data_IF_905780408955
#
_entry.id   IF_905780408955
#
_cell.length_a   1.000
_cell.length_b   1.000
_cell.length_c   1.000
_cell.angle_alpha   90.00
_cell.angle_beta   90.00
_cell.angle_gamma   90.00
#
_symmetry.space_group_name_H-M   'P 1'
#
loop_
_entity.id
_entity.type
_entity.pdbx_description
1 polymer ?
#
# COMPACT_ATOMS: atom_id res chain seq x y z
N UNK A 1 -60.07 45.68 24.31
CA UNK A 1 -59.25 43.89 23.64
C UNK A 1 -57.82 44.28 22.79
N UNK A 2 -57.10 43.45 22.96
CA UNK A 2 -55.65 43.54 22.33
C UNK A 2 -55.05 42.32 23.33
N UNK A 3 -54.60 41.39 22.74
CA UNK A 3 -53.95 40.38 23.47
C UNK A 3 -52.95 40.12 22.21
N UNK A 4 -51.44 40.38 22.86
CA UNK A 4 -50.68 40.18 22.38
C UNK A 4 -49.95 38.49 22.12
N UNK A 5 -49.91 37.92 21.57
CA UNK A 5 -49.49 36.55 20.63
C UNK A 5 -47.76 36.37 21.13
N UNK A 6 -47.54 35.61 22.22
CA UNK A 6 -46.16 35.53 21.99
C UNK A 6 -46.11 34.41 20.87
N UNK A 7 -45.43 34.69 20.20
CA UNK A 7 -44.21 33.83 18.85
C UNK A 7 -43.30 33.50 19.56
N UNK A 8 -43.27 32.41 20.09
CA UNK A 8 -42.07 31.40 20.61
C UNK A 8 -41.46 31.39 19.33
N UNK A 9 -40.19 31.88 19.26
CA UNK A 9 -39.30 31.23 18.26
C UNK A 9 -38.51 29.94 18.98
N UNK A 10 -38.79 29.23 17.90
CA UNK A 10 -38.64 27.21 18.26
C UNK A 10 -37.25 27.67 17.69
N UNK A 11 -36.45 27.46 18.64
CA UNK A 11 -34.93 27.75 18.37
C UNK A 11 -34.75 26.05 17.53
N UNK A 12 -33.94 26.20 16.10
CA UNK A 12 -33.66 25.08 15.81
C UNK A 12 -33.18 23.85 16.25
N UNK A 13 -33.58 22.36 16.45
CA UNK A 13 -32.32 21.64 17.59
C UNK A 13 -31.31 21.72 16.95
N UNK A 14 -30.22 21.75 18.08
CA UNK A 14 -29.07 21.51 17.02
C UNK A 14 -28.77 20.20 16.31
N UNK A 15 -28.55 19.80 14.79
CA UNK A 15 -28.55 18.71 13.93
C UNK A 15 -27.75 18.01 15.08
N UNK A 16 -28.57 16.44 15.03
CA UNK A 16 -27.57 15.50 15.30
C UNK A 16 -26.45 15.58 14.98
N UNK A 17 -25.44 15.61 15.65
CA UNK A 17 -24.06 15.62 16.04
C UNK A 17 -23.76 13.95 15.42
N UNK A 18 -23.98 13.50 14.49
CA UNK A 18 -23.30 12.11 13.82
C UNK A 18 -21.96 12.54 13.58
N UNK A 19 -21.18 11.27 14.27
CA UNK A 19 -19.66 11.51 14.05
C UNK A 19 -19.09 11.49 12.70
N UNK A 20 -18.65 12.64 11.91
CA UNK A 20 -17.87 12.44 10.72
C UNK A 20 -17.37 11.32 10.25
N UNK A 21 -16.96 11.13 9.31
CA UNK A 21 -16.49 9.72 9.14
C UNK A 21 -15.28 10.87 8.17
N UNK A 22 -13.95 11.45 9.03
CA UNK A 22 -13.31 12.28 8.36
C UNK A 22 -12.18 11.34 7.17
N UNK A 23 -12.04 10.32 7.45
CA UNK A 23 -11.22 9.41 6.44
C UNK A 23 -11.98 9.55 5.02
N UNK A 24 -13.31 9.95 5.07
CA UNK A 24 -13.59 9.72 3.66
C UNK A 24 -13.13 10.74 3.16
N UNK A 25 -13.45 11.80 3.53
CA UNK A 25 -12.15 13.48 3.16
C UNK A 25 -10.68 13.10 2.73
N UNK A 26 -10.21 12.54 3.92
CA UNK A 26 -8.74 12.37 4.13
C UNK A 26 -7.93 11.72 2.75
N UNK A 27 -8.83 9.98 2.60
CA UNK A 27 -8.43 9.44 1.63
C UNK A 27 -8.36 9.87 0.13
N UNK A 28 -9.34 10.72 -0.34
CA UNK A 28 -9.82 10.97 -1.48
C UNK A 28 -8.24 12.44 -1.85
N UNK A 29 -8.07 12.71 -0.69
CA UNK A 29 -7.63 14.15 -0.53
C UNK A 29 -5.86 13.64 -1.29
N UNK A 30 -5.87 12.56 -0.80
CA UNK A 30 -3.84 12.20 -0.98
C UNK A 30 -3.77 11.89 -2.93
N UNK A 31 -5.26 11.90 -3.73
CA UNK A 31 -5.02 11.98 -5.26
C UNK A 31 -5.15 13.26 -5.29
N UNK A 32 -4.29 13.70 -6.25
CA UNK A 32 -4.00 14.78 -7.33
C UNK A 32 -5.66 14.36 -8.55
N UNK A 33 -6.05 15.31 -9.13
CA UNK A 33 -6.90 15.57 -9.58
C UNK A 33 -6.09 14.94 -11.75
N UNK A 34 -4.83 15.59 -11.71
CA UNK A 34 -3.52 15.49 -12.69
C UNK A 34 -3.79 14.15 -12.07
N UNK A 35 -3.25 13.23 -13.47
CA UNK A 35 -2.36 11.75 -13.28
C UNK A 35 -1.12 11.79 -13.40
N UNK A 36 -0.22 11.39 -12.17
CA UNK A 36 0.76 11.27 -11.54
C UNK A 36 1.77 10.44 -12.51
N UNK A 37 3.09 10.38 -12.82
CA UNK A 37 3.61 9.47 -13.44
C UNK A 37 4.37 8.68 -12.33
N UNK A 38 4.42 7.57 -12.82
CA UNK A 38 5.33 6.58 -12.04
C UNK A 38 6.29 6.44 -11.62
N UNK A 39 7.45 7.20 -12.84
CA UNK A 39 8.87 7.17 -12.79
C UNK A 39 8.80 8.69 -11.54
N UNK A 40 8.08 9.63 -11.76
CA UNK A 40 8.13 11.13 -11.00
C UNK A 40 7.86 10.89 -9.60
N UNK A 41 8.19 11.88 -9.02
CA UNK A 41 8.52 12.11 -7.92
C UNK A 41 7.34 12.19 -6.68
N UNK A 42 6.73 12.24 -5.41
CA UNK A 42 5.54 12.43 -4.89
C UNK A 42 5.73 13.76 -5.29
N UNK A 43 4.49 14.67 -5.13
CA UNK A 43 4.46 16.17 -4.80
C UNK A 43 4.78 16.94 -3.64
N UNK A 44 5.14 17.10 -3.24
CA UNK A 44 5.26 17.67 -1.36
C UNK A 44 3.43 17.91 -0.67
N UNK A 45 2.98 18.60 -1.67
CA UNK A 45 1.16 18.56 -1.82
C UNK A 45 0.68 17.30 -1.31
N UNK A 46 1.06 16.30 -1.96
CA UNK A 46 0.03 14.65 -1.51
C UNK A 46 1.40 14.41 -0.58
N UNK A 47 2.12 14.35 -0.04
CA UNK A 47 3.16 13.83 1.26
C UNK A 47 2.27 14.63 2.31
N UNK A 48 2.52 16.10 2.41
CA UNK A 48 1.08 16.58 3.37
C UNK A 48 -0.06 16.09 3.35
N UNK A 49 -0.45 15.74 2.09
CA UNK A 49 -1.75 14.99 2.81
C UNK A 49 -2.03 13.55 2.87
N UNK A 50 -0.49 12.62 2.78
CA UNK A 50 -0.19 11.74 3.36
C UNK A 50 -0.75 11.66 5.48
N UNK A 51 0.36 12.86 5.36
CA UNK A 51 0.82 13.30 6.72
C UNK A 51 -0.52 13.33 7.37
N UNK A 52 -1.14 14.39 6.88
CA UNK A 52 -2.32 14.81 7.69
C UNK A 52 -3.47 13.31 7.50
N UNK A 53 -3.49 12.09 6.88
CA UNK A 53 -4.34 10.54 6.66
C UNK A 53 -4.11 10.45 8.32
N UNK A 54 -2.38 10.18 8.35
CA UNK A 54 -1.65 9.69 9.29
C UNK A 54 -1.86 10.22 10.61
N UNK A 55 -1.62 11.35 10.90
CA UNK A 55 -2.08 12.02 12.26
C UNK A 55 -3.18 12.10 12.67
N UNK A 56 -4.58 11.94 11.67
CA UNK A 56 -5.58 11.73 11.64
C UNK A 56 -5.83 9.52 12.25
N UNK A 57 -5.62 8.98 11.62
CA UNK A 57 -4.86 7.80 12.06
C UNK A 57 -4.32 7.26 13.43
N UNK A 58 -3.64 8.13 13.51
CA UNK A 58 -2.22 7.55 14.46
C UNK A 58 -3.51 7.75 16.11
N UNK A 59 -4.64 9.39 15.58
CA UNK A 59 -5.62 9.40 17.27
C UNK A 59 -6.62 8.66 17.46
N UNK A 60 -7.04 7.75 16.08
CA UNK A 60 -8.39 7.22 15.74
C UNK A 60 -7.58 5.37 15.17
N UNK A 61 -6.91 5.20 16.15
CA UNK A 61 -6.52 3.99 15.10
C UNK A 61 -7.25 2.35 14.69
N UNK A 62 -8.41 2.83 15.76
CA UNK A 62 -9.70 1.78 15.32
C UNK A 62 -10.30 2.21 14.08
N UNK A 63 -9.96 3.47 13.20
CA UNK A 63 -10.43 3.36 11.70
C UNK A 63 -9.00 2.96 10.90
N UNK A 64 -7.83 2.52 11.12
CA UNK A 64 -6.97 1.91 10.29
C UNK A 64 -7.52 1.01 9.24
N UNK A 65 -8.06 0.04 9.49
CA UNK A 65 -8.92 -0.87 8.95
C UNK A 65 -9.88 -0.85 7.86
N UNK A 66 -10.27 0.85 8.30
CA UNK A 66 -11.67 1.64 7.49
C UNK A 66 -10.53 2.29 6.48
N UNK A 67 -9.31 2.61 6.48
CA UNK A 67 -8.86 3.77 5.47
C UNK A 67 -7.84 2.39 4.89
N UNK A 68 -7.02 1.47 5.56
CA UNK A 68 -6.93 0.20 4.68
C UNK A 68 -7.66 -0.41 3.28
N UNK A 69 -9.08 -0.49 3.63
CA UNK A 69 -9.97 -0.75 3.23
C UNK A 69 -9.96 -0.18 1.80
N UNK A 70 -10.19 1.48 2.10
CA UNK A 70 -10.49 2.35 1.21
C UNK A 70 -9.61 2.51 0.33
N UNK A 71 -7.74 2.58 0.69
CA UNK A 71 -6.91 2.69 -0.25
C UNK A 71 -6.92 1.28 -1.03
N UNK A 72 -6.72 0.14 -0.27
CA UNK A 72 -7.29 -1.26 -1.38
C UNK A 72 -7.78 -1.19 -2.62
N UNK A 73 -8.99 -0.61 -2.08
CA UNK A 73 -10.16 -0.87 -2.99
C UNK A 73 -9.79 0.48 -4.36
N UNK A 74 -9.24 1.44 -3.98
CA UNK A 74 -8.79 2.04 -5.09
C UNK A 74 -7.18 1.46 -5.61
N UNK A 75 -6.85 0.69 -5.30
CA UNK A 75 -5.39 0.17 -5.89
C UNK A 75 -6.21 -0.86 -6.64
N UNK A 76 -6.92 -1.79 -6.48
CA UNK A 76 -7.88 -2.52 -7.64
C UNK A 76 -8.68 -2.03 -8.53
N UNK A 77 -9.15 -0.49 -8.20
CA UNK A 77 -9.92 -0.26 -9.33
C UNK A 77 -8.82 0.52 -9.95
N UNK A 78 -7.61 1.00 -9.58
CA UNK A 78 -6.70 1.43 -10.89
C UNK A 78 -6.03 -0.06 -11.72
N UNK A 79 -6.02 -0.93 -11.19
CA UNK A 79 -5.48 -2.35 -11.82
C UNK A 79 -6.39 -2.69 -12.54
N UNK A 80 -7.46 -2.89 -12.40
CA UNK A 80 -8.57 -2.90 -12.95
C UNK A 80 -8.60 -2.43 -14.20
N UNK A 81 -8.55 -0.53 -14.09
CA UNK A 81 -8.69 0.09 -15.11
C UNK A 81 -7.54 -0.15 -16.44
N UNK A 82 -6.70 -0.50 -16.03
CA UNK A 82 -4.89 -0.72 -16.62
C UNK A 82 -4.44 0.69 -17.04
N UNK A 83 -4.83 1.85 -16.06
CA UNK A 83 -4.45 3.24 -16.59
C UNK A 83 -3.05 3.53 -15.94
N UNK A 84 -2.57 5.05 -16.32
CA UNK A 84 -1.58 5.27 -15.00
C UNK A 84 -1.01 4.91 -13.62
N UNK A 85 -0.17 4.05 -13.86
CA UNK A 85 -0.02 3.35 -12.09
C UNK A 85 0.17 4.58 -11.23
N UNK A 86 0.56 5.76 -10.89
CA UNK A 86 0.90 6.92 -9.88
C UNK A 86 -0.35 6.82 -8.94
N UNK A 87 -1.44 6.67 -9.17
CA UNK A 87 -2.49 6.54 -8.01
C UNK A 87 -1.92 5.19 -7.38
N UNK A 88 -0.97 4.12 -7.92
CA UNK A 88 -1.12 3.06 -6.95
C UNK A 88 -0.01 3.49 -6.05
N UNK A 89 0.72 4.09 -7.03
CA UNK A 89 2.50 4.20 -6.67
C UNK A 89 2.08 5.37 -5.41
N UNK A 90 1.29 6.54 -5.64
CA UNK A 90 0.74 7.22 -3.89
C UNK A 90 0.08 6.71 -2.87
N UNK A 91 -0.95 5.65 -3.23
CA UNK A 91 -1.78 4.57 -2.53
C UNK A 91 -0.90 3.69 -1.11
N UNK A 92 0.30 2.88 -1.98
CA UNK A 92 1.27 2.21 -2.05
C UNK A 92 2.35 3.40 -0.54
N UNK A 93 2.73 4.16 -1.33
CA UNK A 93 3.29 5.32 -0.31
C UNK A 93 2.42 5.52 0.94
N UNK A 94 1.10 6.16 0.96
CA UNK A 94 0.62 6.25 1.94
C UNK A 94 0.51 5.21 2.75
N UNK A 95 0.38 3.77 2.18
CA UNK A 95 0.33 2.36 3.38
C UNK A 95 1.98 2.74 4.30
N UNK A 96 2.83 2.33 3.52
CA UNK A 96 4.08 2.73 3.59
C UNK A 96 3.94 3.49 4.69
N UNK A 97 3.85 4.91 4.69
CA UNK A 97 4.26 5.76 5.62
C UNK A 97 3.28 5.81 6.82
N UNK A 98 2.13 4.94 6.91
CA UNK A 98 1.26 4.73 7.76
C UNK A 98 1.70 3.51 8.60
N UNK A 99 2.47 2.83 7.85
CA UNK A 99 3.20 1.52 8.73
C UNK A 99 4.57 1.94 9.66
N UNK A 100 4.91 2.89 8.85
CA UNK A 100 6.38 3.71 9.75
C UNK A 100 6.17 4.86 10.76
N UNK A 101 4.89 5.28 10.73
CA UNK A 101 4.43 5.99 11.46
C UNK A 101 3.55 5.65 12.45
N UNK A 102 3.26 4.14 12.03
CA UNK A 102 2.11 3.23 13.53
C UNK A 102 2.64 3.42 14.71
N UNK A 103 1.24 3.19 16.04
CA UNK A 103 2.61 2.74 16.67
C UNK A 103 2.17 1.17 16.77
N UNK A 104 3.74 1.09 18.01
CA UNK A 104 4.13 -0.45 18.08
C UNK A 104 2.41 -1.05 18.44
N UNK A 105 2.60 -2.62 17.07
CA UNK A 105 1.15 -3.34 17.33
C UNK A 105 0.04 -2.73 16.26
N UNK A 106 0.16 -1.42 16.07
CA UNK A 106 -0.91 -1.34 15.29
C UNK A 106 -0.94 -1.54 13.65
N UNK A 107 0.34 -2.08 13.44
CA UNK A 107 0.74 -2.45 11.66
C UNK A 107 -0.24 -3.83 11.50
N UNK A 108 -0.61 -4.77 12.60
CA UNK A 108 -1.28 -5.79 12.14
C UNK A 108 -2.52 -5.14 11.43
N UNK A 109 -3.52 -3.91 12.14
CA UNK A 109 -4.56 -3.85 11.43
C UNK A 109 -4.49 -3.43 9.80
N UNK A 110 -3.80 -3.68 9.22
CA UNK A 110 -3.46 -3.39 7.70
C UNK A 110 -3.14 -5.03 7.11
N UNK A 111 -3.20 -5.99 7.79
CA UNK A 111 -2.61 -7.06 7.87
C UNK A 111 -3.89 -7.88 6.81
N UNK A 112 -4.82 -7.30 6.53
CA UNK A 112 -6.09 -7.69 6.42
C UNK A 112 -6.08 -7.91 4.74
N UNK A 113 -5.59 -6.54 4.63
CA UNK A 113 -5.37 -6.25 3.01
C UNK A 113 -3.96 -6.01 2.28
N UNK A 114 -3.04 -6.48 3.23
CA UNK A 114 -1.18 -6.32 2.38
C UNK A 114 -1.50 -7.72 2.21
N UNK A 115 -1.42 -8.79 3.02
CA UNK A 115 -0.80 -9.75 3.11
C UNK A 115 -2.03 -11.14 3.27
N UNK A 116 -3.03 -11.30 3.81
CA UNK A 116 -4.39 -11.45 3.70
C UNK A 116 -4.94 -11.75 2.17
N UNK A 117 -5.22 -13.35 2.20
CA UNK A 117 -6.01 -13.19 0.63
C UNK A 117 -7.70 -13.12 0.59
N UNK A 118 -7.88 -11.47 0.05
CA UNK A 118 -9.09 -10.79 0.08
C UNK A 118 -10.26 -11.97 -1.05
N UNK A 119 -11.44 -12.05 -0.93
CA UNK A 119 -12.26 -12.57 -1.29
C UNK A 119 -12.96 -11.42 -2.42
N UNK A 120 -12.99 -12.31 -3.74
CA UNK A 120 -13.35 -11.69 -5.19
C UNK A 120 -14.25 -10.40 -4.70
N UNK A 121 -13.85 -9.18 -4.49
CA UNK A 121 -14.53 -7.67 -5.03
C UNK A 121 -14.51 -7.11 -5.91
N UNK A 122 -15.99 -7.49 -6.12
CA UNK A 122 -17.01 -7.01 -7.14
C UNK A 122 -16.94 -5.01 -6.67
N UNK A 123 -15.81 -4.40 -7.46
CA UNK A 123 -15.84 -3.41 -7.69
C UNK A 123 -17.34 -2.72 -8.16
N UNK A 124 -18.65 -2.43 -7.00
CA UNK A 124 -19.39 -1.78 -7.37
C UNK A 124 -19.05 -0.22 -7.96
N UNK A 125 -19.97 0.45 -8.58
CA UNK A 125 -20.31 1.44 -8.95
C UNK A 125 -20.14 2.14 -7.78
N UNK A 126 -19.39 3.08 -7.47
CA UNK A 126 -19.77 4.24 -6.20
C UNK A 126 -21.25 4.94 -6.84
N UNK A 127 -22.02 4.79 -6.60
CA UNK A 127 -23.37 5.80 -7.18
C UNK A 127 -23.70 6.99 -6.73
N UNK A 128 -23.92 7.81 -8.13
CA UNK A 128 -24.12 8.84 -8.15
C UNK A 128 -25.45 8.28 -7.66
N UNK A 129 -26.24 8.86 -6.59
CA UNK A 129 -27.92 9.14 -6.47
C UNK A 129 -28.47 9.61 -7.44
N UNK A 130 -29.01 9.16 -8.59
CA UNK A 130 -30.71 9.57 -9.02
C UNK A 130 -31.62 9.53 -8.56
N UNK A 131 -32.23 10.17 -7.96
CA UNK A 131 -33.62 10.27 -7.77
C UNK A 131 -34.53 9.75 -8.97
N UNK A 132 -34.86 8.08 -8.92
CA UNK A 132 -36.63 8.46 -9.68
C UNK A 132 -36.16 7.37 -10.80
N UNK A 133 -36.40 6.06 -10.93
CA UNK A 133 -36.39 5.14 -11.96
C UNK A 133 -36.45 3.74 -11.39
N UNK A 134 -38.11 3.20 -11.77
CA UNK A 134 -38.12 1.49 -11.28
C UNK A 134 -37.13 0.63 -12.03
N UNK A 135 -36.80 -0.79 -11.45
CA UNK A 135 -36.26 -2.06 -12.16
C UNK A 135 -35.78 -1.56 -13.85
N UNK A 136 -34.28 -1.96 -14.08
CA UNK A 136 -33.85 -2.79 -15.23
C UNK A 136 -33.11 -3.52 -14.67
N UNK A 137 -32.61 -4.98 -14.71
CA UNK A 137 -32.46 -5.96 -15.56
C UNK A 137 -30.76 -5.42 -15.08
N UNK A 138 -30.06 -6.63 -14.00
CA UNK A 138 -28.96 -7.27 -13.87
C UNK A 138 -27.86 -7.54 -15.10
N UNK A 139 -27.60 -6.00 -15.51
CA UNK A 139 -26.35 -6.35 -16.80
C UNK A 139 -25.38 -7.10 -16.08
N UNK A 140 -24.67 -8.52 -16.51
CA UNK A 140 -23.37 -8.69 -15.78
C UNK A 140 -22.48 -8.45 -16.76
N UNK A 141 -22.42 -7.03 -16.15
CA UNK A 141 -20.77 -6.19 -17.02
C UNK A 141 -19.44 -7.71 -15.69
N UNK A 142 -18.62 -8.03 -16.78
CA UNK A 142 -17.52 -8.89 -16.34
C UNK A 142 -16.58 -7.85 -15.56
N UNK A 143 -16.90 -7.56 -14.89
CA UNK A 143 -16.04 -6.64 -13.76
C UNK A 143 -14.82 -7.41 -13.57
N UNK A 144 -13.44 -7.11 -14.20
CA UNK A 144 -12.42 -7.65 -13.66
C UNK A 144 -12.23 -8.40 -12.25
N UNK A 145 -12.30 -9.92 -11.93
CA UNK A 145 -12.14 -10.31 -10.54
C UNK A 145 -10.94 -10.50 -10.18
N UNK A 146 -10.32 -9.37 -9.61
CA UNK A 146 -8.60 -9.31 -8.84
C UNK A 146 -9.07 -10.19 -7.36
N UNK A 147 -8.27 -11.60 -7.46
CA UNK A 147 -8.49 -11.88 -6.04
C UNK A 147 -6.92 -11.91 -5.41
N UNK A 148 -6.60 -12.34 -4.21
CA UNK A 148 -5.25 -11.67 -3.63
C UNK A 148 -4.80 -10.79 -2.71
N UNK A 149 -4.17 -11.03 -1.79
CA UNK A 149 -3.43 -10.11 -0.92
C UNK A 149 -2.57 -8.78 -1.94
N UNK A 150 -2.87 -7.41 -1.04
CA UNK A 150 -2.37 -6.32 -1.87
C UNK A 150 -1.10 -6.75 -2.93
N UNK A 151 -0.22 -6.95 -1.37
CA UNK A 151 1.19 -7.04 -1.87
C UNK A 151 1.52 -8.15 -3.20
N UNK A 152 0.69 -9.48 -3.03
CA UNK A 152 1.00 -10.54 -3.92
C UNK A 152 -0.04 -10.06 -5.03
N UNK A 153 -0.46 -9.40 -5.43
CA UNK A 153 -1.22 -8.24 -6.52
C UNK A 153 -0.06 -7.82 -7.33
N UNK A 154 0.55 -6.69 -6.75
CA UNK A 154 1.91 -6.02 -6.71
C UNK A 154 2.87 -7.07 -7.04
N UNK A 155 3.64 -7.67 -6.35
CA UNK A 155 4.50 -8.54 -7.33
C UNK A 155 4.49 -9.28 -8.30
N UNK A 156 3.37 -9.83 -8.44
CA UNK A 156 2.72 -10.44 -9.60
C UNK A 156 2.69 -9.73 -10.87
N UNK A 157 2.09 -8.73 -10.62
CA UNK A 157 1.96 -7.69 -11.77
C UNK A 157 3.04 -7.86 -13.19
N UNK A 158 2.62 -7.63 -14.22
CA UNK A 158 3.43 -7.28 -15.39
C UNK A 158 4.12 -5.99 -15.48
N UNK A 159 4.20 -5.19 -14.71
CA UNK A 159 4.83 -3.89 -14.77
C UNK A 159 5.69 -4.12 -13.84
N UNK A 160 6.93 -3.54 -13.51
CA UNK A 160 8.23 -3.72 -13.10
C UNK A 160 8.41 -2.78 -12.00
N UNK A 161 7.48 -1.36 -11.86
CA UNK A 161 7.34 -0.64 -10.83
C UNK A 161 6.32 -0.76 -10.04
N UNK A 162 5.44 -1.55 -10.76
CA UNK A 162 4.47 -2.20 -9.61
C UNK A 162 4.98 -3.41 -8.66
N UNK A 163 5.74 -4.03 -8.93
CA UNK A 163 6.71 -5.30 -8.50
C UNK A 163 7.74 -4.57 -7.82
N UNK A 164 8.19 -3.45 -7.67
CA UNK A 164 9.33 -2.23 -7.07
C UNK A 164 8.03 -2.00 -5.59
N UNK A 165 7.12 -1.65 -5.80
CA UNK A 165 6.32 -1.13 -5.10
C UNK A 165 5.39 -2.10 -4.41
N UNK A 166 5.59 -3.62 -4.79
CA UNK A 166 5.03 -4.71 -4.02
C UNK A 166 6.20 -4.89 -2.65
N UNK A 167 7.34 -5.02 -3.54
CA UNK A 167 8.68 -5.77 -2.77
C UNK A 167 8.69 -4.05 -1.83
N UNK A 168 9.09 -2.90 -1.95
CA UNK A 168 9.11 -2.06 -0.55
C UNK A 168 7.63 -1.92 0.61
N UNK A 169 6.41 -1.71 0.03
CA UNK A 169 5.53 -2.28 0.89
C UNK A 169 5.34 -3.89 1.79
N UNK A 170 6.29 -4.88 0.94
CA UNK A 170 6.34 -6.01 2.07
C UNK A 170 7.50 -5.66 2.89
N UNK A 171 8.50 -5.15 2.57
CA UNK A 171 9.97 -4.61 3.67
C UNK A 171 8.78 -3.69 4.88
N UNK A 172 8.88 -2.87 4.49
CA UNK A 172 8.00 -2.23 5.37
C UNK A 172 7.10 -2.93 6.38
N UNK A 173 6.37 -3.51 5.95
CA UNK A 173 5.00 -3.93 6.76
C UNK A 173 5.57 -5.30 7.19
N UNK A 174 6.95 -6.03 7.14
CA UNK A 174 7.92 -7.30 8.15
C UNK A 174 8.42 -6.27 8.88
N UNK A 175 8.88 -5.13 8.42
CA UNK A 175 9.69 -4.23 10.04
C UNK A 175 8.74 -4.07 11.01
N UNK A 176 7.14 -3.72 10.71
CA UNK A 176 5.99 -3.67 12.21
C UNK A 176 5.92 -4.73 12.65
N UNK A 177 5.49 -5.79 11.62
CA UNK A 177 5.02 -7.32 12.69
C UNK A 177 6.40 -7.87 13.71
N UNK A 178 5.41 -8.05 15.14
CA UNK A 178 6.18 -8.52 15.64
C UNK A 178 5.51 -10.11 16.63
N UNK A 179 4.81 -10.73 15.53
CA UNK A 179 3.98 -11.50 16.07
C UNK A 179 3.75 -12.38 14.71
N UNK A 180 3.08 -14.11 14.93
CA UNK A 180 3.40 -14.89 13.66
C UNK A 180 2.30 -14.93 13.13
N UNK A 181 0.98 -14.31 13.37
CA UNK A 181 -0.40 -13.97 13.01
C UNK A 181 -0.98 -13.98 11.28
N UNK A 182 0.29 -13.76 10.40
CA UNK A 182 0.39 -13.22 9.74
C UNK A 182 1.71 -14.40 8.48
N UNK A 183 2.43 -15.42 9.29
CA UNK A 183 3.29 -15.86 8.88
C UNK A 183 3.51 -16.95 7.95
N UNK A 184 1.92 -17.40 7.55
CA UNK A 184 1.71 -18.57 6.79
C UNK A 184 1.81 -17.41 5.14
N UNK A 185 1.19 -16.70 5.27
CA UNK A 185 0.43 -15.52 4.22
C UNK A 185 2.32 -15.04 3.81
N UNK A 186 2.88 -14.58 4.84
CA UNK A 186 4.17 -13.73 4.41
C UNK A 186 5.41 -14.60 3.74
N UNK A 187 5.17 -15.86 4.36
CA UNK A 187 6.02 -17.29 3.49
C UNK A 187 5.42 -17.61 2.34
N UNK A 188 4.42 -17.90 2.08
CA UNK A 188 4.00 -17.93 0.55
C UNK A 188 4.17 -16.59 -0.10
N UNK A 189 4.77 -15.55 -0.15
CA UNK A 189 5.31 -15.00 -0.66
C UNK A 189 6.78 -14.90 -1.31
N UNK A 190 7.65 -15.41 -0.08
CA UNK A 190 9.03 -15.43 -0.34
C UNK A 190 9.43 -16.16 -1.67
N UNK A 191 8.59 -17.38 -2.75
CA UNK A 191 9.28 -17.70 -3.82
C UNK A 191 8.82 -16.71 -4.81
N UNK A 192 7.87 -15.58 -4.96
CA UNK A 192 7.37 -14.46 -5.80
C UNK A 192 8.51 -13.40 -6.04
N UNK A 193 9.38 -12.62 -4.59
CA UNK A 193 10.09 -11.93 -4.05
C UNK A 193 11.17 -12.69 -4.91
N UNK A 194 11.80 -13.72 -4.54
CA UNK A 194 12.94 -14.31 -4.73
C UNK A 194 12.74 -14.64 -6.39
N UNK A 195 11.72 -14.99 -7.26
CA UNK A 195 11.58 -14.83 -8.82
C UNK A 195 11.89 -13.30 -9.46
N UNK A 196 11.44 -12.45 -8.45
CA UNK A 196 11.70 -11.10 -9.29
C UNK A 196 13.04 -10.35 -8.51
N UNK A 197 13.99 -10.92 -7.88
CA UNK A 197 15.65 -11.00 -7.69
C UNK A 197 16.25 -11.64 -8.47
N UNK A 198 15.54 -12.24 -9.47
CA UNK A 198 16.02 -13.43 -10.40
C UNK A 198 16.22 -12.43 -11.67
N UNK A 199 16.68 -12.52 -12.17
CA UNK A 199 17.17 -12.12 -13.97
C UNK A 199 15.35 -11.89 -14.33
N UNK A 200 15.55 -10.75 -14.88
CA UNK A 200 13.97 -10.64 -15.36
C UNK A 200 13.60 -11.26 -16.53
N UNK A 201 12.74 -11.78 -17.03
CA UNK A 201 12.54 -12.47 -18.36
C UNK A 201 13.30 -11.51 -19.46
N UNK A 202 13.18 -12.24 -20.51
CA UNK A 202 13.37 -11.81 -21.69
C UNK A 202 12.93 -10.39 -22.37
N UNK A 203 11.65 -11.26 -22.10
CA UNK A 203 10.28 -9.72 -22.56
C UNK A 203 10.08 -8.92 -21.73
N UNK A 204 11.13 -8.52 -20.75
CA UNK A 204 10.58 -7.79 -19.38
C UNK A 204 12.18 -6.67 -19.69
N UNK A 205 12.44 -6.66 -20.60
CA UNK A 205 13.89 -6.46 -21.32
C UNK A 205 13.45 -4.89 -22.63
N UNK A 206 12.34 -5.72 -23.06
CA UNK A 206 12.07 -4.60 -24.46
C UNK A 206 11.40 -3.48 -23.53
N UNK A 207 12.32 -2.39 -23.53
CA UNK A 207 11.83 -0.79 -23.21
C UNK A 207 12.26 -0.54 -21.86
N UNK A 208 12.31 -1.79 -20.93
CA UNK A 208 12.78 -1.27 -19.59
C UNK A 208 14.00 -0.79 -19.57
N UNK A 209 14.59 0.32 -18.70
CA UNK A 209 15.70 0.78 -18.07
C UNK A 209 16.91 -0.33 -17.52
N UNK A 210 18.00 -0.64 -17.31
CA UNK A 210 18.69 -1.17 -16.71
C UNK A 210 18.56 -0.70 -15.55
N UNK A 211 18.32 -0.26 -14.97
CA UNK A 211 17.88 0.62 -13.83
C UNK A 211 17.12 0.06 -12.82
N UNK A 212 15.95 0.37 -13.22
CA UNK A 212 14.36 -0.46 -12.97
C UNK A 212 14.52 -1.80 -12.92
N UNK A 213 15.25 -2.73 -13.52
CA UNK A 213 15.54 -3.81 -12.93
C UNK A 213 16.48 -3.92 -11.81
N UNK A 214 17.68 -2.92 -11.84
CA UNK A 214 18.70 -2.93 -10.35
C UNK A 214 17.18 -2.79 -9.47
N UNK A 215 16.77 -1.51 -9.58
CA UNK A 215 15.62 -1.42 -8.40
C UNK A 215 15.05 -2.44 -7.81
N UNK A 216 14.23 -2.81 -8.82
CA UNK A 216 13.57 -4.30 -8.58
C UNK A 216 14.23 -5.37 -7.78
N UNK A 217 15.83 -5.71 -8.46
CA UNK A 217 16.57 -6.74 -7.39
C UNK A 217 16.90 -6.13 -6.02
N UNK A 218 17.37 -4.17 -6.01
CA UNK A 218 17.80 -4.44 -4.72
C UNK A 218 15.96 -3.94 -3.50
N UNK A 219 14.49 -3.28 -4.14
CA UNK A 219 13.56 -3.70 -3.37
C UNK A 219 13.48 -5.29 -3.06
N UNK A 220 13.29 -6.36 -4.07
CA UNK A 220 13.46 -7.38 -3.60
C UNK A 220 14.09 -7.87 -2.40
N UNK A 221 15.92 -7.94 -2.54
CA UNK A 221 16.43 -8.48 -1.64
C UNK A 221 16.35 -7.33 -0.35
N UNK A 222 16.07 -5.97 -0.15
CA UNK A 222 15.34 -5.43 1.59
C UNK A 222 14.40 -6.33 1.95
N UNK A 223 13.80 -6.66 1.16
CA UNK A 223 12.28 -7.46 1.46
C UNK A 223 12.66 -8.83 2.14
N UNK A 224 13.51 -9.53 1.24
CA UNK A 224 14.02 -10.68 1.71
C UNK A 224 14.74 -10.75 3.26
N UNK A 225 15.42 -9.87 3.01
CA UNK A 225 16.10 -9.28 4.53
C UNK A 225 15.38 -9.28 5.70
N UNK A 226 14.52 -8.59 5.16
CA UNK A 226 13.11 -8.29 6.24
C UNK A 226 12.44 -9.60 6.98
N UNK A 227 12.12 -9.97 6.19
CA UNK A 227 11.95 -11.59 6.04
C UNK A 227 12.88 -12.40 6.94
N UNK A 228 13.74 -12.45 6.53
CA UNK A 228 14.57 -13.41 7.52
C UNK A 228 14.64 -13.02 8.64
N UNK A 229 14.98 -11.74 8.73
CA UNK A 229 15.14 -10.76 10.22
C UNK A 229 13.65 -10.82 11.29
N UNK A 230 12.46 -11.31 10.28
CA UNK A 230 11.03 -11.65 10.98
C UNK A 230 11.28 -12.62 11.56
N UNK A 231 11.56 -13.97 10.83
CA UNK A 231 11.64 -15.36 10.94
C UNK A 231 12.36 -15.40 12.36
N UNK A 232 13.87 -14.88 12.35
CA UNK A 232 14.43 -14.70 13.56
C UNK A 232 13.56 -14.24 14.51
N UNK A 233 12.74 -13.40 14.72
CA UNK A 233 12.12 -13.05 15.27
C UNK A 233 11.11 -14.28 15.77
N UNK A 234 10.99 -14.67 15.14
CA UNK A 234 9.77 -15.81 15.02
C UNK A 234 10.30 -16.65 15.95
N UNK A 235 11.54 -17.33 15.99
CA UNK A 235 11.98 -18.01 16.15
C UNK A 235 11.79 -19.50 15.13
N UNK A 236 11.66 -18.95 14.17
CA UNK A 236 11.18 -19.96 12.69
C UNK A 236 11.81 -20.48 11.99
N UNK A 237 11.65 -21.66 11.48
CA UNK A 237 13.06 -22.10 10.46
C UNK A 237 11.90 -21.94 9.39
N UNK A 238 12.54 -21.10 8.21
CA UNK A 238 11.85 -20.91 6.77
C UNK A 238 11.92 -22.10 5.89
N UNK A 239 10.31 -22.17 5.67
CA UNK A 239 9.88 -23.21 4.53
C UNK A 239 10.21 -23.36 3.32
N UNK A 240 10.63 -21.71 2.75
CA UNK A 240 11.54 -21.49 1.51
C UNK A 240 13.20 -21.34 1.57
N UNK A 241 13.72 -22.36 2.41
CA UNK A 241 15.02 -22.55 2.23
C UNK A 241 16.19 -21.58 1.21
N UNK A 242 15.35 -22.88 0.32
CA UNK A 242 16.02 -22.92 -1.06
C UNK A 242 16.20 -21.20 -1.64
N UNK A 243 15.20 -20.92 -1.62
CA UNK A 243 14.94 -19.60 -2.28
C UNK A 243 15.45 -18.57 -1.13
N UNK A 244 15.45 -18.62 -0.37
CA UNK A 244 16.53 -17.45 0.62
C UNK A 244 18.40 -18.10 0.38
N UNK A 245 18.45 -19.42 0.03
CA UNK A 245 19.69 -19.57 0.20
C UNK A 245 20.30 -18.39 -1.36
N UNK A 246 19.80 -19.06 -2.33
CA UNK A 246 19.58 -18.49 -3.89
C UNK A 246 19.62 -16.61 -3.05
N UNK A 247 19.32 -15.99 -2.15
CA UNK A 247 18.54 -15.10 -1.48
C UNK A 247 20.35 -14.55 -1.44
N UNK A 248 21.34 -14.62 -0.43
CA UNK A 248 22.53 -14.86 0.23
C UNK A 248 23.87 -15.07 -0.85
N UNK A 249 23.44 -16.26 -1.56
CA UNK A 249 24.24 -15.73 -3.30
C UNK A 249 23.80 -14.50 -4.26
N UNK A 250 23.05 -14.29 -4.00
CA UNK A 250 22.52 -13.38 -5.21
C UNK A 250 23.02 -11.59 -4.65
N UNK A 251 23.24 -11.99 -2.89
CA UNK A 251 23.52 -10.69 -2.30
C UNK A 251 25.08 -10.22 -2.46
N UNK A 252 25.56 -10.98 -2.42
CA UNK A 252 27.18 -11.26 -2.65
C UNK A 252 27.42 -11.21 -3.81
N UNK A 253 27.00 -11.50 -5.12
CA UNK A 253 27.19 -11.81 -6.70
C UNK A 253 27.40 -9.85 -6.73
N UNK A 254 28.60 -9.76 -7.38
CA UNK A 254 28.99 -8.24 -7.90
C UNK A 254 27.88 -8.40 -9.12
N UNK A 255 27.07 -6.66 -9.31
CA UNK A 255 27.02 -6.88 -10.54
C UNK A 255 27.63 -6.53 -11.96
N UNK A 256 27.47 -7.49 -12.58
CA UNK A 256 28.44 -7.97 -13.47
C UNK A 256 28.50 -6.75 -14.93
N UNK A 257 27.50 -6.01 -14.57
CA UNK A 257 27.25 -4.84 -15.53
C UNK A 257 26.57 -3.16 -15.11
N UNK A 258 26.79 -3.25 -14.02
CA UNK A 258 26.88 -1.98 -13.38
C UNK A 258 28.03 -1.82 -12.08
N UNK A 259 28.55 -0.49 -12.08
CA UNK A 259 29.88 -0.24 -11.04
C UNK A 259 28.77 -0.20 -9.87
N UNK A 260 27.81 -0.62 -9.43
CA UNK A 260 27.44 0.06 -8.55
C UNK A 260 27.67 -0.50 -6.78
N UNK A 261 28.31 -0.09 -6.06
CA UNK A 261 28.69 -0.54 -4.74
C UNK A 261 27.22 -1.00 -3.58
N UNK A 262 27.31 -2.49 -4.03
CA UNK A 262 26.59 -3.13 -3.17
C UNK A 262 27.59 -3.53 -1.62
N UNK A 263 27.86 -2.37 -1.28
CA UNK A 263 28.26 -2.44 0.16
C UNK A 263 27.14 -1.87 0.74
N UNK A 264 26.03 -2.21 1.02
CA UNK A 264 24.43 -2.12 1.42
C UNK A 264 25.03 -2.04 3.60
N UNK A 265 25.71 -1.19 3.65
CA UNK A 265 25.85 -0.74 5.51
C UNK A 265 24.62 -0.06 6.00
N UNK A 266 24.18 -1.07 6.64
CA UNK A 266 23.13 0.05 7.62
C UNK A 266 23.41 1.39 8.15
N UNK A 267 22.27 1.87 7.82
CA UNK A 267 21.67 3.26 8.53
C UNK A 267 22.21 4.37 8.21
N UNK A 268 22.20 5.35 7.03
CA UNK A 268 22.19 6.61 7.68
C UNK A 268 20.98 7.46 7.68
N UNK A 269 20.26 7.29 9.06
CA UNK A 269 19.45 8.63 9.08
C UNK A 269 19.62 9.87 9.01
N UNK A 270 18.72 11.13 8.70
CA UNK A 270 19.46 12.12 8.71
C UNK A 270 19.03 13.15 10.27
N UNK A 271 20.26 13.23 10.83
CA UNK A 271 20.36 14.38 11.81
C UNK A 271 21.42 14.94 11.36
N UNK A 272 21.54 16.31 11.36
CA UNK A 272 22.18 17.86 11.33
C UNK A 272 22.88 17.45 12.37
N UNK A 273 24.10 18.21 12.30
CA UNK A 273 24.50 19.15 13.26
C UNK A 273 25.50 19.88 12.39
N UNK A 274 25.39 21.18 12.80
CA UNK A 274 25.77 22.12 12.63
C UNK A 274 27.14 22.12 14.17
N UNK A 275 28.46 22.36 13.48
CA UNK A 275 29.49 23.52 13.69
C UNK A 275 30.92 23.40 12.99
N UNK A 276 31.36 23.97 12.78
CA UNK A 276 32.79 24.26 12.05
C UNK A 276 32.79 24.88 11.06
#
# INVERSE_FOLDING_TARGET
MSSAGLFGRVLPKPASKFPVKRYNFLVPDIFPVKAVDVDEDLSSAVKKHIEKLQEYVSKNSERAPKVSRRLDRKIRKCLIKKKKYGNIKIAVHAFIYLLQHSNKGDAVLYAQELVKDQPVIAVGREGQCVPGGVSSLFSSSQGGRIKGSLIRLLLEHHSIHLRILGAELLAHFLQQQTDGDNQAEIESLVPIVSRNCRHPAPSELDGTSNGKVQELRTAGLRALRELIAFMERLSAAPQHLDDLIVFAALWDSPCQHCDCPIHFQSACDPVGNSTG
#
